data_IF_961982086153
#
_entry.id   IF_961982086153
#
_cell.length_a   1.000
_cell.length_b   1.000
_cell.length_c   1.000
_cell.angle_alpha   90.00
_cell.angle_beta   90.00
_cell.angle_gamma   90.00
#
_symmetry.space_group_name_H-M   'P 1'
#
loop_
_entity.id
_entity.type
_entity.pdbx_description
1 polymer ?
#
# COMPACT_ATOMS: atom_id res chain seq x y z
N UNK A 1 4.83 6.68 20.38
CA UNK A 1 5.02 6.94 18.51
C UNK A 1 4.69 5.94 17.84
N UNK A 2 5.45 4.82 18.25
CA UNK A 2 5.23 3.47 17.36
C UNK A 2 3.55 2.78 17.09
N UNK A 3 2.78 3.06 18.00
CA UNK A 3 1.49 3.01 18.36
C UNK A 3 0.64 3.70 17.55
N UNK A 4 0.88 5.16 17.50
CA UNK A 4 -0.20 6.11 16.18
C UNK A 4 0.24 5.52 14.52
N UNK A 5 1.87 5.24 14.27
CA UNK A 5 2.40 4.93 13.37
C UNK A 5 1.34 3.18 12.75
N UNK A 6 1.10 2.66 14.01
CA UNK A 6 0.98 1.48 13.43
C UNK A 6 -0.95 1.77 13.41
N UNK A 7 -1.83 2.36 14.24
CA UNK A 7 -2.97 2.52 14.06
C UNK A 7 -3.12 3.44 12.60
N UNK A 8 -2.32 4.23 11.99
CA UNK A 8 -2.12 4.64 10.45
C UNK A 8 -1.81 4.23 9.74
N UNK A 9 -1.16 2.81 9.73
CA UNK A 9 -0.87 2.42 8.67
C UNK A 9 -1.99 1.43 8.82
N UNK A 10 -2.52 0.71 9.72
CA UNK A 10 -3.74 0.07 9.00
C UNK A 10 -4.92 0.39 8.71
N UNK A 11 -4.85 1.83 9.35
CA UNK A 11 -6.19 2.45 8.47
C UNK A 11 -5.61 2.93 6.99
N UNK A 12 -4.32 3.46 6.71
CA UNK A 12 -4.06 2.93 4.90
C UNK A 12 -4.39 1.50 4.07
N UNK A 13 -3.86 0.64 4.90
CA UNK A 13 -4.57 -0.44 4.98
C UNK A 13 -5.73 -1.15 4.24
N UNK A 14 -6.50 -0.61 5.31
CA UNK A 14 -8.09 -0.80 5.10
C UNK A 14 -8.43 0.24 4.30
N UNK A 15 -8.57 1.52 4.33
CA UNK A 15 -8.47 1.89 2.79
C UNK A 15 -8.29 1.77 2.07
N UNK A 16 -7.26 1.08 1.84
CA UNK A 16 -6.68 0.76 0.45
C UNK A 16 -7.66 -0.78 0.18
N UNK A 17 -7.78 -1.38 1.16
CA UNK A 17 -8.54 -2.69 0.57
C UNK A 17 -10.05 -2.09 0.14
N UNK A 18 -10.46 -1.12 0.89
CA UNK A 18 -11.74 -0.77 0.64
C UNK A 18 -11.90 -0.12 -1.04
N UNK A 19 -10.70 0.13 -1.30
CA UNK A 19 -10.59 1.17 -3.02
C UNK A 19 -10.54 -0.23 -3.73
N UNK A 20 -10.26 -2.01 -3.95
CA UNK A 20 -10.76 -2.59 -4.09
C UNK A 20 -12.30 -2.55 -5.28
N UNK A 21 -12.87 -2.46 -3.75
CA UNK A 21 -14.54 -2.36 -3.53
C UNK A 21 -15.03 -0.89 -4.61
N UNK A 22 -14.01 0.02 -4.65
CA UNK A 22 -14.36 1.49 -4.48
C UNK A 22 -13.70 2.72 -5.23
N UNK A 23 -13.91 1.97 -6.99
CA UNK A 23 -12.78 2.50 -7.88
C UNK A 23 -11.88 3.94 -7.48
N UNK A 24 -12.67 5.11 -7.15
CA UNK A 24 -12.18 5.63 -6.57
C UNK A 24 -10.80 6.35 -5.41
N UNK A 25 -10.96 5.60 -4.68
CA UNK A 25 -9.84 5.44 -3.87
C UNK A 25 -8.31 4.45 -4.59
N UNK A 26 -7.32 5.38 -4.09
CA UNK A 26 -6.05 4.25 -4.56
C UNK A 26 -5.70 3.09 -3.96
N UNK A 27 -6.23 2.24 -4.58
CA UNK A 27 -5.98 1.14 -3.54
C UNK A 27 -5.03 0.57 -3.43
N UNK A 28 -4.53 -0.01 -4.25
CA UNK A 28 -3.11 -0.44 -4.15
C UNK A 28 -1.71 0.38 -3.26
N UNK A 29 -1.99 1.56 -3.94
CA UNK A 29 -1.07 2.62 -3.33
C UNK A 29 -1.21 2.69 -1.82
N UNK A 30 -2.07 2.91 -1.10
CA UNK A 30 -2.70 2.78 0.74
C UNK A 30 -2.57 1.83 0.71
N UNK A 31 -2.27 0.37 0.13
CA UNK A 31 -2.12 -0.89 0.65
C UNK A 31 -0.26 -0.80 1.24
N UNK A 32 -0.09 -0.10 -0.07
CA UNK A 32 1.50 -0.38 0.22
C UNK A 32 2.07 0.37 1.32
N UNK A 33 1.54 1.49 0.67
CA UNK A 33 2.14 2.73 2.05
C UNK A 33 1.80 2.50 3.15
N UNK A 34 0.64 1.83 4.02
CA UNK A 34 0.38 1.15 4.94
C UNK A 34 1.08 0.14 5.51
N UNK A 35 1.65 -1.06 4.56
CA UNK A 35 2.35 -1.91 4.65
C UNK A 35 3.91 -1.47 5.22
N UNK A 36 4.15 -0.32 3.97
CA UNK A 36 5.68 0.00 4.18
C UNK A 36 5.68 0.91 5.59
N UNK A 37 4.97 1.70 6.41
CA UNK A 37 4.94 2.18 7.22
C UNK A 37 5.00 1.29 8.49
N UNK A 38 4.19 0.63 8.67
CA UNK A 38 4.22 -1.32 9.61
C UNK A 38 6.01 -0.90 9.41
N UNK A 39 6.17 -1.55 8.32
CA UNK A 39 8.02 -1.80 8.42
C UNK A 39 8.55 -1.18 9.24
N UNK A 40 8.49 0.17 8.56
CA UNK A 40 9.22 1.56 9.53
C UNK A 40 8.79 1.62 11.05
N UNK A 41 7.62 0.81 11.19
CA UNK A 41 7.50 1.19 12.57
C UNK A 41 7.99 -0.09 13.57
N UNK A 42 8.29 -1.26 12.95
CA UNK A 42 9.02 -2.41 12.94
C UNK A 42 11.03 -2.21 13.23
N UNK A 43 11.15 -1.12 12.53
CA UNK A 43 12.19 -0.72 12.43
C UNK A 43 12.58 -1.89 11.03
N UNK A 44 12.03 -1.89 10.32
CA UNK A 44 12.43 -2.53 9.00
C UNK A 44 12.94 -4.54 9.57
N UNK A 45 13.17 -5.24 10.91
CA UNK A 45 12.76 -6.15 11.54
C UNK A 45 12.49 -7.27 10.43
N UNK A 46 10.72 -7.67 10.09
CA UNK A 46 10.58 -8.38 9.28
C UNK A 46 10.66 -8.84 8.01
N UNK A 47 10.17 -7.33 7.52
CA UNK A 47 9.69 -6.43 5.96
C UNK A 47 12.05 -6.15 5.89
N UNK A 48 12.83 -7.34 4.87
CA UNK A 48 13.96 -6.89 4.36
C UNK A 48 13.54 -5.64 3.51
N UNK A 49 14.54 -5.09 2.73
CA UNK A 49 14.50 -4.32 1.26
C UNK A 49 14.39 -5.00 0.33
N UNK A 50 14.23 -6.70 0.05
CA UNK A 50 14.11 -7.40 -1.50
C UNK A 50 12.69 -7.35 -1.40
N UNK A 51 11.88 -7.66 -0.15
CA UNK A 51 10.47 -8.25 -0.24
C UNK A 51 9.78 -6.57 -0.10
N UNK A 52 10.17 -5.54 0.06
CA UNK A 52 9.63 -4.11 -0.32
C UNK A 52 10.06 -3.56 -1.50
N UNK A 53 10.80 -3.89 -2.18
CA UNK A 53 11.15 -3.85 -3.49
C UNK A 53 10.41 -4.01 -4.66
N UNK A 54 10.34 -5.55 -4.23
CA UNK A 54 9.33 -6.65 -4.62
C UNK A 54 7.86 -6.19 -5.00
N UNK A 55 7.60 -6.36 -3.97
CA UNK A 55 5.86 -5.06 -3.90
C UNK A 55 5.72 -4.25 -3.93
N UNK A 56 7.00 -3.37 -4.15
CA UNK A 56 6.80 -1.93 -4.25
C UNK A 56 6.58 -2.01 -6.14
N UNK A 57 7.48 -2.44 -7.19
CA UNK A 57 7.29 -2.82 -7.96
C UNK A 57 6.41 -3.44 -8.65
N UNK A 58 5.64 -4.60 -7.87
CA UNK A 58 4.27 -4.88 -8.34
C UNK A 58 3.39 -4.12 -7.97
N UNK A 59 3.21 -3.67 -6.80
CA UNK A 59 2.04 -2.25 -6.60
C UNK A 59 2.01 -1.09 -7.51
N UNK A 60 3.19 -0.73 -7.77
CA UNK A 60 3.05 0.10 -8.84
C UNK A 60 2.80 -0.23 -10.52
N UNK A 61 3.48 -1.73 -10.68
CA UNK A 61 2.58 -2.14 -11.92
C UNK A 61 1.34 -2.36 -11.70
N UNK A 62 0.46 -2.31 -11.01
CA UNK A 62 -1.02 -2.51 -10.23
C UNK A 62 -1.67 -1.37 -10.78
N UNK A 63 -0.99 -0.15 -10.21
CA UNK A 63 -1.58 1.22 -10.16
C UNK A 63 -1.45 1.56 -11.82
N UNK A 64 -0.07 1.24 -12.16
CA UNK A 64 -0.40 1.97 -14.03
C UNK A 64 -1.53 1.05 -14.49
N UNK A 65 -1.75 -0.15 -14.26
CA UNK A 65 -2.81 -0.97 -15.25
C UNK A 65 -4.09 -0.40 -14.68
N UNK A 66 -4.50 -0.10 -13.16
CA UNK A 66 -5.94 0.43 -12.91
C UNK A 66 -5.87 1.77 -13.72
N UNK A 67 -4.63 2.36 -13.82
CA UNK A 67 -4.57 3.89 -14.69
C UNK A 67 -4.86 3.74 -15.52
N UNK A 68 -4.56 3.01 -16.37
CA UNK A 68 -4.49 2.64 -18.44
C UNK A 68 -5.89 2.09 -18.28
N UNK A 69 -6.26 1.21 -17.34
CA UNK A 69 -8.00 0.57 -17.59
C UNK A 69 -8.68 1.80 -17.41
N UNK A 70 -8.58 2.74 -16.69
CA UNK A 70 -9.24 4.07 -15.98
C UNK A 70 -9.95 5.08 -16.88
N UNK A 71 -8.51 4.98 -17.89
CA UNK A 71 -8.49 5.66 -19.30
C UNK A 71 -9.31 4.69 -20.63
N UNK A 72 -9.40 3.70 -20.00
CA UNK A 72 -9.27 2.52 -21.70
C UNK A 72 -11.12 2.46 -21.53
N UNK A 73 -11.58 2.54 -19.85
CA UNK A 73 -13.28 2.55 -20.04
C UNK A 73 -13.73 1.04 -19.24
#
# INVERSE_FOLDING_TARGET
MTALLVILALALIAVGTAGIVYPALPGLALMFAGTWLLAYAGGYQIYGAGILWTVGLISLGGILADYMAGMLG
#
